data_IF_093227725260
#
_entry.id   IF_093227725260
#
_cell.length_a   1.000
_cell.length_b   1.000
_cell.length_c   1.000
_cell.angle_alpha   90.00
_cell.angle_beta   90.00
_cell.angle_gamma   90.00
#
_symmetry.space_group_name_H-M   'P 1'
#
loop_
_entity.id
_entity.type
_entity.pdbx_description
1 polymer ?
#
# COMPACT_ATOMS: atom_id res chain seq x y z
N UNK A 1 4.48 -0.97 21.00
CA UNK A 1 4.31 0.83 20.41
C UNK A 1 3.02 -0.01 19.46
N UNK A 2 2.06 1.14 19.40
CA UNK A 2 1.05 1.15 18.80
C UNK A 2 1.40 1.69 17.09
N UNK A 3 1.56 1.56 15.78
CA UNK A 3 1.78 2.16 14.46
C UNK A 3 0.80 1.77 13.74
N UNK A 4 -0.23 2.11 13.67
CA UNK A 4 -1.30 2.29 12.25
C UNK A 4 -0.75 2.49 11.10
N UNK A 5 -0.72 1.37 10.27
CA UNK A 5 -0.01 0.83 8.91
C UNK A 5 -0.86 0.00 8.04
N UNK A 6 -0.60 0.40 6.42
CA UNK A 6 -0.92 -0.52 5.88
C UNK A 6 0.17 -1.02 5.00
N UNK A 7 -0.22 -2.10 3.71
CA UNK A 7 0.59 -2.28 2.40
C UNK A 7 0.23 -2.25 1.26
N UNK A 8 0.29 -1.22 0.25
CA UNK A 8 -0.28 -0.90 -0.99
C UNK A 8 -0.05 -2.39 -1.39
N UNK A 9 -0.36 -3.50 -1.57
CA UNK A 9 0.12 -4.49 -2.79
C UNK A 9 -1.23 -4.61 -3.94
N UNK A 10 -0.44 -5.26 -4.98
CA UNK A 10 -1.12 -6.03 -6.09
C UNK A 10 -0.88 -7.34 -6.54
N UNK A 11 -1.75 -7.89 -7.54
CA UNK A 11 -1.65 -9.62 -8.09
C UNK A 11 -0.59 -9.62 -8.83
N UNK A 12 0.05 -8.21 -9.79
CA UNK A 12 1.01 -7.86 -10.70
C UNK A 12 1.49 -6.45 -10.70
N UNK A 13 2.80 -6.47 -11.38
CA UNK A 13 2.79 -4.90 -12.01
C UNK A 13 1.76 -4.33 -12.99
N UNK A 14 1.72 -3.16 -12.72
CA UNK A 14 1.05 -2.46 -13.87
C UNK A 14 -0.48 -2.17 -12.96
N UNK A 15 -0.90 -2.80 -12.17
CA UNK A 15 -1.97 -2.91 -11.48
C UNK A 15 -3.10 -1.84 -10.93
N UNK A 16 -1.90 -0.40 -10.87
CA UNK A 16 -2.10 0.89 -10.15
C UNK A 16 -1.51 0.86 -8.92
N UNK A 17 -0.87 0.10 -8.46
CA UNK A 17 -0.44 0.29 -7.09
C UNK A 17 0.39 1.57 -6.49
N UNK A 18 1.18 2.35 -7.29
CA UNK A 18 1.56 3.59 -7.26
C UNK A 18 0.69 4.65 -7.53
N UNK A 19 -0.18 4.68 -8.27
CA UNK A 19 -1.38 5.63 -8.75
C UNK A 19 -2.32 5.47 -7.02
N UNK A 20 -2.99 4.61 -7.00
CA UNK A 20 -3.65 4.34 -5.78
C UNK A 20 -3.05 4.64 -4.05
N UNK A 21 -1.49 4.42 -3.88
CA UNK A 21 -1.20 4.69 -3.05
C UNK A 21 -0.43 6.25 -2.74
N UNK A 22 -0.25 6.90 -3.99
CA UNK A 22 0.26 8.15 -3.70
C UNK A 22 -0.96 8.97 -3.40
N UNK A 23 -2.26 8.71 -4.47
CA UNK A 23 -3.41 9.24 -4.17
C UNK A 23 -3.67 8.51 -2.97
N UNK A 24 -3.53 7.76 -1.89
CA UNK A 24 -4.05 7.50 -0.43
C UNK A 24 -3.21 8.86 0.59
N UNK A 25 -1.97 8.88 0.25
CA UNK A 25 -1.10 9.18 0.98
C UNK A 25 -1.50 11.02 0.99
N UNK A 26 -1.47 11.06 -0.59
CA UNK A 26 -2.28 12.95 -0.45
C UNK A 26 -3.71 12.80 0.50
N UNK A 27 -4.83 11.95 -0.13
CA UNK A 27 -6.02 12.12 -0.02
C UNK A 27 -6.41 12.18 1.85
N UNK A 28 -5.34 11.21 2.80
CA UNK A 28 -5.39 11.15 4.13
C UNK A 28 -4.63 12.49 4.33
N UNK A 29 -3.73 13.19 3.72
CA UNK A 29 -3.04 14.71 4.61
C UNK A 29 -4.05 15.14 3.84
N UNK A 30 -4.99 15.29 2.70
CA UNK A 30 -6.01 16.09 2.75
C UNK A 30 -6.88 16.70 3.82
N UNK A 31 -7.35 15.08 4.24
CA UNK A 31 -7.97 15.34 5.22
C UNK A 31 -7.75 15.73 6.64
N UNK A 32 -6.26 15.96 7.04
CA UNK A 32 -5.54 16.60 8.17
C UNK A 32 -4.50 15.28 8.66
N UNK A 33 -4.38 14.43 8.36
CA UNK A 33 -3.98 13.23 8.93
C UNK A 33 -2.06 13.00 8.37
N UNK A 34 -1.58 13.05 9.24
CA UNK A 34 -0.11 13.10 9.31
C UNK A 34 0.47 11.62 8.45
N UNK A 35 0.78 11.10 7.30
CA UNK A 35 1.13 10.14 6.81
C UNK A 35 2.61 9.84 6.63
N UNK A 36 2.95 8.83 7.05
CA UNK A 36 4.62 8.53 7.30
C UNK A 36 4.90 7.71 5.66
N UNK A 37 5.27 8.31 4.51
CA UNK A 37 5.58 7.60 3.50
C UNK A 37 6.50 6.34 3.63
N UNK A 38 6.35 5.41 2.76
CA UNK A 38 7.05 3.75 2.59
C UNK A 38 6.92 3.24 0.92
N UNK A 39 8.15 3.02 0.78
CA UNK A 39 8.33 2.06 -0.59
C UNK A 39 8.83 0.76 -0.35
N UNK A 40 8.68 -0.49 -0.73
CA UNK A 40 9.47 -1.68 -1.01
C UNK A 40 10.35 -2.00 -2.06
N UNK A 41 11.58 -2.13 -1.09
CA UNK A 41 12.70 -2.09 -2.34
C UNK A 41 13.18 -1.06 -2.40
N UNK A 42 14.45 -0.82 -3.60
CA UNK A 42 15.43 -0.04 -3.52
C UNK A 42 15.07 1.48 -4.56
N UNK A 43 13.82 1.61 -4.71
CA UNK A 43 13.13 2.52 -5.71
C UNK A 43 13.81 4.14 -5.61
N UNK A 44 14.00 4.75 -6.16
CA UNK A 44 14.54 5.96 -6.33
C UNK A 44 13.28 7.13 -6.59
N UNK A 45 12.49 6.31 -7.43
CA UNK A 45 11.28 7.52 -7.88
C UNK A 45 9.90 7.97 -7.07
N UNK A 46 9.95 6.41 -6.89
CA UNK A 46 8.22 6.62 -6.17
C UNK A 46 8.40 7.42 -4.42
N UNK A 47 9.43 6.97 -4.24
CA UNK A 47 9.41 7.81 -3.02
C UNK A 47 9.75 9.45 -3.04
N UNK A 48 9.66 10.13 -4.35
CA UNK A 48 9.81 11.73 -4.34
C UNK A 48 8.25 12.04 -4.86
N UNK A 49 7.49 10.94 -5.33
CA UNK A 49 5.81 11.74 -5.43
C UNK A 49 4.99 11.07 -3.91
N UNK A 50 5.50 10.32 -3.18
CA UNK A 50 5.13 9.70 -1.62
C UNK A 50 5.72 11.18 -1.41
N UNK A 51 7.07 11.42 -0.93
CA UNK A 51 7.29 13.10 -0.04
C UNK A 51 6.13 13.92 -0.64
N UNK A 52 6.02 14.27 -1.91
CA UNK A 52 5.47 15.62 -2.39
C UNK A 52 3.71 14.93 -1.72
N UNK A 53 2.97 13.78 -1.79
CA UNK A 53 2.02 13.61 -1.61
C UNK A 53 1.46 13.85 0.03
N UNK A 54 2.84 13.04 0.65
CA UNK A 54 2.44 13.32 2.04
C UNK A 54 2.94 14.40 3.27
N UNK A 55 4.24 15.49 2.13
CA UNK A 55 4.69 16.14 2.54
C UNK A 55 5.71 15.44 4.01
N UNK A 56 5.86 14.38 3.80
CA UNK A 56 7.24 14.07 4.38
C UNK A 56 7.83 13.18 3.69
N UNK A 57 9.39 12.84 4.47
CA UNK A 57 10.53 12.43 3.35
C UNK A 57 9.47 10.76 3.04
N UNK A 58 10.05 10.44 1.74
CA UNK A 58 9.51 9.41 1.16
C UNK A 58 10.60 8.20 1.65
N UNK A 59 10.50 7.05 1.99
CA UNK A 59 11.48 5.92 2.43
C UNK A 59 11.12 4.88 1.65
N UNK A 60 12.64 3.85 2.01
CA UNK A 60 12.61 2.84 1.66
C UNK A 60 13.00 1.58 2.56
N UNK A 61 11.96 0.47 2.39
CA UNK A 61 12.24 -0.73 2.94
C UNK A 61 12.59 -2.03 2.54
N UNK A 62 14.16 -1.91 2.37
CA UNK A 62 14.68 -2.92 1.80
C UNK A 62 15.36 -4.40 2.35
N UNK A 63 14.46 -5.07 2.54
CA UNK A 63 14.79 -6.22 3.22
C UNK A 63 16.51 -6.85 2.58
N UNK A 64 16.58 -6.88 1.10
CA UNK A 64 17.87 -7.24 0.35
C UNK A 64 19.17 -6.53 0.56
N UNK A 65 18.96 -5.39 0.89
CA UNK A 65 19.92 -4.42 1.08
C UNK A 65 20.38 -4.09 2.93
N UNK A 66 19.23 -3.87 3.04
CA UNK A 66 19.38 -3.66 4.29
C UNK A 66 19.17 -4.89 5.91
N UNK A 67 19.08 -5.72 5.17
CA UNK A 67 18.38 -6.93 6.06
C UNK A 67 17.56 -6.70 6.92
N UNK A 68 16.37 -8.04 7.12
CA UNK A 68 14.76 -8.18 7.60
C UNK A 68 14.74 -8.01 8.91
N UNK A 69 15.86 -7.76 10.14
CA UNK A 69 16.14 -7.30 11.07
C UNK A 69 15.65 -5.90 11.44
N UNK A 70 16.03 -5.27 10.22
CA UNK A 70 16.11 -3.72 10.09
C UNK A 70 14.85 -3.20 9.48
N UNK A 71 13.89 -4.06 9.41
CA UNK A 71 12.44 -3.67 8.58
C UNK A 71 11.49 -2.74 9.95
N UNK A 72 11.51 -2.95 10.30
CA UNK A 72 10.76 -3.09 11.87
C UNK A 72 10.98 -1.96 12.25
N UNK A 73 12.30 -1.89 12.68
CA UNK A 73 13.28 -0.42 12.99
C UNK A 73 12.98 0.49 12.45
N UNK A 74 13.27 0.43 11.33
CA UNK A 74 13.00 1.28 10.14
C UNK A 74 11.97 2.35 9.79
N UNK A 75 10.70 1.55 9.78
CA UNK A 75 9.49 1.36 9.70
C UNK A 75 8.69 2.47 10.79
N UNK A 76 9.38 1.85 12.18
CA UNK A 76 9.19 2.70 13.50
C UNK A 76 10.04 4.12 13.51
N UNK A 77 11.13 4.15 13.32
CA UNK A 77 12.29 5.19 12.90
C UNK A 77 11.64 6.56 12.16
N UNK A 78 11.06 5.81 10.78
CA UNK A 78 10.06 6.90 9.91
C UNK A 78 8.52 7.31 10.08
N UNK A 79 7.81 6.59 11.00
CA UNK A 79 6.79 6.71 11.08
C UNK A 79 6.51 7.88 12.52
N UNK A 80 8.02 8.22 13.27
CA UNK A 80 8.10 9.25 14.21
C UNK A 80 9.01 10.72 13.87
N UNK A 81 9.62 10.11 12.51
CA UNK A 81 10.47 10.94 12.23
C UNK A 81 9.69 11.82 11.15
N UNK A 82 9.73 13.33 11.03
CA UNK A 82 10.28 14.18 12.31
C UNK A 82 9.61 14.37 13.12
N UNK A 83 8.07 13.86 13.01
CA UNK A 83 6.93 14.10 14.26
C UNK A 83 6.16 12.97 13.82
N UNK A 84 5.54 12.50 14.68
CA UNK A 84 4.71 11.17 15.01
C UNK A 84 3.52 11.16 14.24
N UNK A 85 3.49 10.44 13.12
CA UNK A 85 2.55 10.23 12.06
C UNK A 85 1.32 9.30 12.30
N UNK A 86 -0.21 9.43 11.87
CA UNK A 86 -1.33 9.47 12.44
C UNK A 86 -0.94 7.33 11.45
N UNK A 87 -0.55 7.20 10.35
CA UNK A 87 -0.67 5.74 9.67
C UNK A 87 0.88 6.22 9.08
N UNK A 88 0.89 4.93 8.82
CA UNK A 88 2.11 4.61 7.89
C UNK A 88 1.54 4.01 6.14
N UNK A 89 1.95 4.71 5.30
CA UNK A 89 1.56 4.04 3.91
C UNK A 89 3.01 3.19 3.14
N UNK A 90 2.94 2.15 3.33
CA UNK A 90 3.65 1.48 2.18
C UNK A 90 3.39 0.43 1.09
N UNK A 91 3.75 1.39 -0.45
CA UNK A 91 3.58 1.03 -1.47
C UNK A 91 4.69 -0.62 -1.74
N UNK A 92 3.64 -1.25 -2.16
CA UNK A 92 4.32 -2.42 -2.53
C UNK A 92 5.32 -2.46 -3.94
N UNK A 93 6.09 -4.06 -4.40
CA UNK A 93 6.74 -3.55 -5.43
C UNK A 93 6.10 -4.57 -5.84
N UNK A 94 6.33 -4.70 -7.32
CA UNK A 94 5.76 -6.33 -8.69
C UNK A 94 4.42 -6.40 -8.17
N UNK A 95 4.16 -7.78 -8.06
CA UNK A 95 3.26 -8.83 -7.36
C UNK A 95 3.61 -8.79 -5.43
N UNK A 96 2.76 -9.35 -4.89
CA UNK A 96 2.62 -9.33 -3.24
C UNK A 96 3.77 -10.01 -2.82
N UNK A 97 4.07 -11.40 -3.71
CA UNK A 97 4.97 -12.57 -3.59
C UNK A 97 6.26 -12.33 -4.46
N UNK A 98 6.24 -11.46 -5.29
CA UNK A 98 7.44 -11.70 -6.30
C UNK A 98 8.55 -11.18 -5.74
N UNK A 99 9.63 -11.57 -5.49
CA UNK A 99 10.89 -10.85 -5.07
C UNK A 99 12.08 -11.60 -5.84
N UNK A 100 12.94 -12.07 -4.86
CA UNK A 100 14.36 -12.64 -5.82
C UNK A 100 13.83 -14.14 -6.20
N UNK A 101 14.34 -14.58 -6.91
CA UNK A 101 13.78 -15.88 -7.65
C UNK A 101 14.50 -17.04 -7.18
N UNK A 102 13.62 -18.05 -6.85
CA UNK A 102 13.88 -19.08 -5.99
C UNK A 102 13.68 -18.99 -4.24
N UNK A 103 13.92 -17.26 -3.84
CA UNK A 103 13.60 -17.42 -2.45
C UNK A 103 12.16 -16.58 -2.10
N UNK A 104 11.79 -15.10 -2.90
CA UNK A 104 11.27 -14.60 -2.57
C UNK A 104 11.45 -13.38 -1.69
N UNK A 105 12.51 -13.21 -1.40
CA UNK A 105 12.98 -11.93 -0.83
C UNK A 105 13.15 -10.58 -1.32
N UNK A 106 13.07 -9.78 -0.41
CA UNK A 106 12.66 -8.73 -1.09
C UNK A 106 11.01 -8.33 -1.94
N UNK A 107 10.43 -9.44 -1.61
CA UNK A 107 8.76 -8.95 -2.02
C UNK A 107 8.05 -8.47 -1.01
N UNK A 108 6.78 -7.52 -1.47
CA UNK A 108 5.80 -7.25 -0.39
C UNK A 108 5.23 -7.41 0.70
N UNK A 109 5.12 -8.74 0.71
CA UNK A 109 4.82 -10.37 1.62
C UNK A 109 5.54 -10.46 2.27
N UNK A 110 7.45 -10.69 2.22
CA UNK A 110 8.30 -10.15 3.22
C UNK A 110 7.83 -9.45 4.22
N UNK A 111 7.86 -7.59 3.87
CA UNK A 111 7.68 -6.62 4.22
C UNK A 111 6.50 -6.98 5.06
N UNK A 112 5.28 -7.32 4.38
CA UNK A 112 4.38 -7.30 5.69
C UNK A 112 4.59 -8.32 6.33
N UNK A 113 5.16 -9.42 6.32
CA UNK A 113 5.33 -10.42 7.48
C UNK A 113 6.07 -9.94 8.50
N UNK A 114 7.29 -9.50 7.99
CA UNK A 114 8.25 -8.67 9.16
C UNK A 114 7.92 -7.83 9.87
N UNK A 115 7.24 -6.92 9.39
CA UNK A 115 6.27 -5.96 9.54
C UNK A 115 4.90 -6.26 10.57
N UNK A 116 4.60 -7.50 9.84
CA UNK A 116 3.19 -7.34 10.66
C UNK A 116 1.91 -6.66 10.51
N UNK A 117 2.55 -5.84 9.13
CA UNK A 117 1.42 -5.01 8.18
C UNK A 117 0.35 -5.58 7.31
N UNK A 118 -0.54 -5.41 7.82
CA UNK A 118 -1.85 -5.71 6.78
C UNK A 118 -2.01 -5.11 5.50
N UNK A 119 -2.25 -5.99 4.56
CA UNK A 119 -2.45 -5.76 2.98
C UNK A 119 -3.46 -5.31 2.43
N UNK A 120 -3.85 -4.09 2.08
CA UNK A 120 -4.61 -3.87 0.94
C UNK A 120 -4.47 -4.21 -0.37
N UNK A 121 -5.10 -4.94 -1.19
CA UNK A 121 -4.34 -5.60 -2.41
C UNK A 121 -5.96 -4.24 -3.71
N UNK A 122 -4.74 -4.01 -4.12
CA UNK A 122 -5.28 -2.90 -5.61
C UNK A 122 -5.47 -4.36 -6.87
N UNK A 123 -6.90 -4.22 -6.89
CA UNK A 123 -7.38 -5.44 -7.96
C UNK A 123 -7.85 -4.27 -9.36
N UNK A 124 -7.19 -4.68 -10.39
CA UNK A 124 -7.13 -3.77 -11.95
C UNK A 124 -8.27 -4.99 -12.13
N UNK A 125 -9.59 -3.90 -11.67
CA UNK A 125 -10.63 -5.11 -12.57
C UNK A 125 -11.31 -5.00 -14.35
N UNK A 126 -10.26 -4.11 -15.11
CA UNK A 126 -10.07 -3.81 -16.63
C UNK A 126 -10.85 -5.12 -17.61
N UNK A 127 -10.42 -5.86 -16.80
CA UNK A 127 -10.26 -7.42 -17.84
C UNK A 127 -10.96 -8.88 -17.48
N UNK A 128 -11.23 -8.41 -16.17
CA UNK A 128 -12.16 -9.60 -15.70
C UNK A 128 -13.23 -9.28 -14.69
N UNK A 129 -14.18 -10.15 -14.16
CA UNK A 129 -15.28 -9.70 -13.35
C UNK A 129 -14.87 -10.63 -11.99
N UNK A 130 -15.34 -11.68 -11.19
CA UNK A 130 -15.83 -12.66 -10.68
C UNK A 130 -14.25 -13.17 -10.41
N UNK A 131 -13.77 -13.13 -11.36
CA UNK A 131 -12.68 -14.35 -11.29
C UNK A 131 -11.27 -13.29 -10.40
N UNK A 132 -11.44 -12.22 -10.42
CA UNK A 132 -10.66 -11.17 -9.53
C UNK A 132 -10.85 -12.03 -8.16
N UNK A 133 -12.11 -12.10 -7.79
CA UNK A 133 -12.24 -13.12 -6.13
C UNK A 133 -10.96 -14.24 -6.14
N UNK A 134 -11.16 -14.71 -7.26
CA UNK A 134 -10.71 -16.57 -6.98
C UNK A 134 -9.04 -15.27 -7.15
N UNK A 135 -8.56 -14.79 -7.64
CA UNK A 135 -7.14 -14.25 -7.70
C UNK A 135 -7.02 -13.59 -5.94
N UNK A 136 -7.86 -12.75 -5.52
CA UNK A 136 -7.39 -12.39 -4.16
C UNK A 136 -7.44 -13.56 -2.87
N UNK A 137 -8.23 -14.13 -3.30
CA UNK A 137 -8.41 -15.76 -2.54
C UNK A 137 -6.99 -16.65 -2.24
N UNK A 138 -6.39 -16.82 -3.90
CA UNK A 138 -5.66 -17.04 -3.77
C UNK A 138 -4.32 -16.62 -3.04
N UNK A 139 -3.71 -15.28 -3.09
CA UNK A 139 -3.34 -14.34 -2.38
C UNK A 139 -3.63 -14.25 -0.90
N UNK A 140 -4.48 -14.24 -0.58
CA UNK A 140 -5.01 -14.52 0.86
C UNK A 140 -4.79 -15.69 1.51
N UNK A 141 -4.61 -17.18 1.00
CA UNK A 141 -4.49 -18.31 1.37
C UNK A 141 -2.97 -18.68 0.62
N UNK A 142 -2.32 -18.06 -0.35
CA UNK A 142 -0.78 -18.47 -0.07
C UNK A 142 0.25 -18.81 0.71
N UNK A 143 0.28 -17.77 1.54
CA UNK A 143 0.90 -17.65 2.80
C UNK A 143 0.33 -17.23 4.24
N UNK A 144 0.05 -18.14 5.00
CA UNK A 144 -1.04 -17.70 6.33
C UNK A 144 -0.59 -16.61 7.29
N UNK A 145 1.22 -16.46 7.11
CA UNK A 145 1.70 -15.65 7.98
C UNK A 145 1.45 -13.54 7.00
N UNK A 146 0.52 -14.11 5.61
CA UNK A 146 0.09 -12.78 5.27
C UNK A 146 -1.36 -12.39 4.96
N UNK A 147 -1.43 -11.17 5.89
CA UNK A 147 -2.73 -10.93 5.97
C UNK A 147 -3.46 -10.00 4.82
N UNK A 148 -3.90 -10.48 4.03
CA UNK A 148 -4.97 -9.75 2.70
C UNK A 148 -5.83 -9.41 4.01
N UNK A 149 -6.05 -8.24 4.11
CA UNK A 149 -7.12 -7.43 4.67
C UNK A 149 -8.23 -6.31 4.54
N UNK A 150 -8.30 -6.19 2.87
CA UNK A 150 -8.41 -5.59 2.16
C UNK A 150 -8.76 -5.64 0.71
N UNK A 151 -9.65 -4.93 0.18
CA UNK A 151 -9.01 -4.70 -1.49
C UNK A 151 -9.54 -3.16 -1.82
N UNK A 152 -9.05 -2.66 -2.80
CA UNK A 152 -9.37 -1.36 -3.71
C UNK A 152 -9.75 -2.10 -4.87
N UNK A 153 -10.56 -1.59 -5.91
CA UNK A 153 -11.12 -2.26 -6.79
C UNK A 153 -10.75 -1.09 -7.67
N UNK A 154 -9.84 -1.32 -8.49
CA UNK A 154 -9.58 -0.38 -9.84
C UNK A 154 -9.89 -0.61 -10.89
N UNK A 155 -9.73 0.68 -11.64
CA UNK A 155 -10.53 0.51 -13.47
C UNK A 155 -12.20 -0.31 -13.26
N UNK A 156 -12.36 0.30 -12.37
CA UNK A 156 -14.08 -0.33 -12.70
C UNK A 156 -14.83 0.42 -13.78
N UNK A 157 -15.12 -0.72 -14.57
CA UNK A 157 -15.83 -0.45 -15.81
C UNK A 157 -17.52 0.55 -15.51
N UNK A 158 -17.99 0.03 -14.43
CA UNK A 158 -19.44 0.13 -13.89
C UNK A 158 -19.65 -0.35 -12.86
N UNK A 159 -20.72 0.65 -12.17
CA UNK A 159 -21.00 -0.24 -10.84
C UNK A 159 -21.88 -1.64 -10.94
N UNK A 160 -22.60 -1.98 -11.49
CA UNK A 160 -22.95 -3.12 -11.89
C UNK A 160 -21.53 -4.26 -11.65
N UNK A 161 -20.38 -4.27 -12.24
CA UNK A 161 -19.12 -5.16 -12.78
C UNK A 161 -18.40 -4.36 -11.38
N UNK A 162 -18.42 -3.14 -10.81
CA UNK A 162 -18.16 -3.39 -8.90
C UNK A 162 -18.39 -3.90 -8.25
N UNK A 163 -19.77 -4.27 -8.61
CA UNK A 163 -20.69 -4.73 -7.20
C UNK A 163 -20.63 -6.22 -7.39
N UNK A 164 -20.37 -6.79 -8.72
CA UNK A 164 -20.27 -8.20 -8.70
C UNK A 164 -19.20 -9.06 -8.31
N UNK A 165 -17.50 -8.24 -8.02
CA UNK A 165 -16.61 -7.99 -7.42
C UNK A 165 -16.58 -8.24 -6.24
N UNK A 166 -16.99 -6.96 -5.99
CA UNK A 166 -17.12 -6.40 -4.82
C UNK A 166 -18.17 -8.16 -3.64
N UNK A 167 -19.02 -8.52 -4.16
CA UNK A 167 -19.71 -9.41 -3.38
C UNK A 167 -19.25 -11.02 -3.45
N UNK A 168 -17.91 -11.08 -4.92
CA UNK A 168 -17.26 -12.10 -5.04
C UNK A 168 -16.01 -12.28 -3.45
N UNK A 169 -15.87 -11.13 -2.84
CA UNK A 169 -14.76 -10.61 -1.82
C UNK A 169 -15.52 -10.65 -0.45
N UNK A 170 -17.18 -10.42 -0.54
CA UNK A 170 -17.38 -10.38 0.69
C UNK A 170 -17.45 -11.88 1.01
N UNK A 171 -17.83 -12.78 0.36
CA UNK A 171 -17.82 -14.16 0.29
C UNK A 171 -16.30 -14.90 1.19
N UNK A 172 -15.72 -14.30 0.81
CA UNK A 172 -14.18 -14.77 1.21
C UNK A 172 -13.82 -13.75 2.84
N UNK A 173 -14.88 -12.73 3.25
CA UNK A 173 -14.58 -12.34 4.38
C UNK A 173 -13.71 -11.11 4.11
N UNK A 174 -13.44 -10.41 2.75
CA UNK A 174 -12.60 -9.13 2.36
C UNK A 174 -13.22 -8.51 2.02
N UNK A 175 -13.07 -6.80 3.10
CA UNK A 175 -13.78 -5.72 2.59
C UNK A 175 -13.44 -5.15 1.26
N UNK A 176 -14.09 -4.35 0.62
CA UNK A 176 -13.98 -3.89 -0.58
C UNK A 176 -13.92 -2.41 -0.10
N UNK A 177 -12.64 -1.86 0.37
CA UNK A 177 -12.60 -0.45 0.72
C UNK A 177 -12.45 0.86 -0.38
N UNK A 178 -12.85 0.73 -1.52
CA UNK A 178 -13.08 1.57 -2.67
C UNK A 178 -13.43 1.37 -4.12
N UNK A 179 -14.33 1.37 -4.87
CA UNK A 179 -14.41 1.59 -6.46
C UNK A 179 -13.59 2.54 -6.96
N UNK A 180 -12.79 2.60 -7.52
CA UNK A 180 -12.24 3.82 -8.45
C UNK A 180 -12.47 3.45 -9.71
N UNK A 181 -13.18 4.22 -10.72
CA UNK A 181 -13.83 4.03 -11.87
C UNK A 181 -12.90 4.40 -13.29
N UNK A 182 -13.18 3.64 -14.13
CA UNK A 182 -11.90 3.26 -15.16
C UNK A 182 -12.14 5.24 -15.66
N UNK A 183 -11.31 6.04 -15.22
CA UNK A 183 -10.96 7.38 -16.02
C UNK A 183 -10.19 7.59 -16.60
N UNK A 184 -10.48 8.85 -17.77
CA UNK A 184 -9.39 8.95 -19.06
C UNK A 184 -8.85 10.35 -18.57
N UNK A 185 -9.69 10.81 -17.59
CA UNK A 185 -9.41 12.40 -17.21
C UNK A 185 -7.74 12.05 -15.97
N UNK A 186 -7.90 11.10 -15.45
CA UNK A 186 -6.88 11.50 -14.30
C UNK A 186 -5.56 10.07 -15.09
N UNK A 187 -5.74 9.86 -16.16
CA UNK A 187 -3.98 9.09 -16.54
C UNK A 187 -2.66 9.88 -16.71
N UNK A 188 -2.65 9.66 -15.07
CA UNK A 188 -0.97 9.38 -14.87
C UNK A 188 -0.50 8.40 -15.44
N UNK A 189 0.13 8.68 -16.76
CA UNK A 189 0.64 7.44 -17.53
C UNK A 189 1.78 6.88 -16.56
N UNK A 190 1.12 5.31 -16.45
CA UNK A 190 1.95 4.53 -15.45
C UNK A 190 3.45 4.40 -15.70
N UNK A 191 3.85 4.98 -17.25
CA UNK A 191 5.13 4.75 -17.90
C UNK A 191 6.07 6.23 -17.33
N UNK A 192 5.19 7.16 -16.64
CA UNK A 192 6.00 8.28 -16.35
C UNK A 192 6.01 8.55 -14.79
N UNK A 193 4.65 8.18 -13.48
CA UNK A 193 4.77 7.80 -12.32
C UNK A 193 5.90 6.27 -12.60
N UNK A 194 7.13 6.46 -11.69
CA UNK A 194 8.20 5.75 -11.82
C UNK A 194 9.14 5.17 -12.95
N UNK A 195 8.95 6.67 -13.59
CA UNK A 195 9.86 6.41 -14.59
C UNK A 195 10.21 7.75 -14.77
N UNK A 196 10.16 9.03 -14.24
CA UNK A 196 10.73 10.39 -14.17
C UNK A 196 10.71 10.60 -12.82
N UNK A 197 12.02 11.67 -12.12
CA UNK A 197 11.52 12.02 -10.96
C UNK A 197 10.86 12.86 -10.58
N UNK A 198 10.25 13.27 -9.45
CA UNK A 198 8.99 13.93 -9.47
C UNK A 198 9.43 15.42 -9.30
N UNK A 199 10.44 15.79 -8.91
CA UNK A 199 11.46 17.54 -9.57
C UNK A 199 11.09 18.00 -11.15
N UNK A 200 11.40 16.48 -12.21
CA UNK A 200 11.63 16.88 -13.42
C UNK A 200 10.46 16.66 -14.20
N UNK A 201 9.03 16.61 -13.51
CA UNK A 201 8.10 16.79 -14.35
C UNK A 201 6.95 17.73 -13.98
N UNK A 202 6.92 18.53 -14.96
CA UNK A 202 5.80 19.71 -14.94
C UNK A 202 4.75 19.54 -14.55
N UNK A 203 4.03 20.37 -13.22
CA UNK A 203 2.69 19.58 -12.81
C UNK A 203 2.59 18.73 -11.97
N UNK A 204 3.59 18.36 -11.66
CA UNK A 204 3.17 16.92 -11.01
C UNK A 204 2.96 17.03 -9.27
N UNK A 205 2.70 18.26 -8.89
CA UNK A 205 1.99 18.45 -8.15
C UNK A 205 0.49 18.61 -8.00
N UNK A 206 0.34 19.16 -9.17
CA UNK A 206 -1.05 19.21 -9.58
C UNK A 206 -1.91 17.86 -9.36
N UNK A 207 -1.07 17.44 -10.18
CA UNK A 207 -1.56 15.78 -10.44
C UNK A 207 -1.42 14.68 -9.17
N UNK A 208 -0.88 15.16 -8.26
CA UNK A 208 -0.35 14.10 -7.03
C UNK A 208 -1.88 14.53 -6.44
N UNK A 209 -2.13 16.06 -6.14
CA UNK A 209 -3.45 16.62 -5.62
C UNK A 209 -4.82 15.91 -6.06
N UNK A 210 -4.70 15.99 -7.11
CA UNK A 210 -5.97 15.00 -8.37
C UNK A 210 -5.92 13.60 -7.89
N UNK A 211 -4.90 12.78 -7.67
CA UNK A 211 -4.99 11.60 -7.49
C UNK A 211 -5.50 11.53 -5.82
N UNK A 212 -5.04 12.75 -4.95
CA UNK A 212 -5.72 12.90 -3.63
C UNK A 212 -7.28 13.25 -3.43
N UNK A 213 -7.89 13.71 -4.60
CA UNK A 213 -8.75 13.91 -4.35
C UNK A 213 -10.14 12.88 -5.53
N UNK A 214 -9.27 11.76 -6.46
CA UNK A 214 -9.90 10.79 -6.97
C UNK A 214 -9.93 9.87 -5.70
N UNK A 215 -9.05 9.80 -5.34
CA UNK A 215 -8.97 8.78 -3.78
C UNK A 215 -9.84 8.98 -2.76
N UNK A 216 -10.00 10.38 -2.47
CA UNK A 216 -11.10 10.57 -1.41
C UNK A 216 -12.57 10.52 -1.88
N UNK A 217 -12.79 10.73 -3.24
CA UNK A 217 -14.13 10.56 -3.86
C UNK A 217 -14.56 9.21 -4.15
N UNK A 218 -13.78 8.59 -3.80
CA UNK A 218 -13.92 6.36 -3.99
C UNK A 218 -13.29 5.31 -3.33
N UNK A 219 -12.59 6.00 -2.00
CA UNK A 219 -12.27 5.06 -1.23
C UNK A 219 -12.57 5.47 0.08
N UNK A 220 -13.19 4.92 0.82
CA UNK A 220 -13.38 5.05 2.60
C UNK A 220 -12.33 5.05 2.80
N UNK A 221 -11.90 6.29 3.12
CA UNK A 221 -10.73 6.57 4.28
C UNK A 221 -10.49 6.42 6.00
N UNK A 222 -11.80 6.33 6.32
CA UNK A 222 -12.18 5.61 7.64
C UNK A 222 -11.86 4.21 7.71
N UNK A 223 -12.67 3.47 7.24
CA UNK A 223 -12.16 2.51 6.78
C UNK A 223 -11.04 2.00 6.49
N UNK A 224 -10.25 2.68 5.92
CA UNK A 224 -8.55 2.22 5.22
C UNK A 224 -7.71 2.82 7.07
N UNK A 225 -7.93 4.19 7.65
CA UNK A 225 -7.63 4.21 8.99
C UNK A 225 -8.00 2.83 10.13
N UNK A 226 -9.00 2.44 10.35
CA UNK A 226 -9.52 1.42 11.06
C UNK A 226 -8.65 -0.10 10.60
N UNK A 227 -9.01 0.01 9.62
CA UNK A 227 -7.82 -1.15 9.40
C UNK A 227 -6.51 -0.79 9.85
N UNK A 228 -5.82 -0.12 9.61
CA UNK A 228 -4.56 0.45 10.04
C UNK A 228 -4.56 0.44 11.05
N UNK A 229 -5.07 0.31 12.41
CA UNK A 229 -4.87 1.11 13.68
C UNK A 229 -5.07 -0.54 14.22
N UNK A 230 -5.52 -1.68 13.44
CA UNK A 230 -5.32 -2.96 14.25
C UNK A 230 -4.27 -3.44 14.61
N UNK A 231 -3.06 -2.99 14.18
CA UNK A 231 -1.89 -3.42 14.44
C UNK A 231 -0.87 -3.13 15.50
N UNK A 232 -0.24 -4.24 15.95
CA UNK A 232 0.86 -3.54 17.20
C UNK A 232 2.10 -4.17 16.46
N UNK A 233 3.68 -2.98 16.88
CA UNK A 233 4.88 -3.46 16.40
C UNK A 233 5.66 -3.85 17.71
N UNK A 234 6.10 -4.92 17.48
CA UNK A 234 7.39 -5.06 18.42
C UNK A 234 8.88 -4.74 17.95
N UNK A 235 9.11 -3.81 18.93
CA UNK A 235 10.92 -3.75 18.04
C UNK A 235 11.53 -3.81 18.61
N UNK A 236 11.76 -4.56 19.93
CA UNK A 236 12.73 -5.43 20.92
C UNK A 236 11.66 -5.88 21.54
N UNK A 237 12.43 -7.17 21.85
CA UNK A 237 11.76 -8.39 23.12
C UNK A 237 12.04 -6.99 24.14
N UNK A 238 11.05 -7.49 25.41
CA UNK A 238 11.03 -6.52 26.40
C UNK A 238 12.42 -7.28 27.80
N UNK A 239 12.65 -5.96 27.87
CA UNK A 239 13.93 -6.71 28.83
C UNK A 239 13.47 -7.76 30.11
N UNK A 240 12.12 -8.32 30.14
CA UNK A 240 11.20 -9.44 30.63
C UNK A 240 11.46 -10.83 30.23
N UNK A 241 11.76 -10.71 28.52
CA UNK A 241 11.43 -11.82 27.89
C UNK A 241 13.31 -12.50 28.10
N UNK A 242 14.16 -11.33 28.47
CA UNK A 242 15.66 -12.03 28.66
C UNK A 242 16.26 -12.83 29.73
N UNK A 243 15.49 -12.28 30.83
CA UNK A 243 15.41 -12.70 31.85
C UNK A 243 15.35 -14.10 32.40
N UNK A 244 14.19 -14.61 31.39
CA UNK A 244 13.77 -16.17 31.24
C UNK A 244 14.41 -17.11 30.45
N UNK A 245 15.63 -16.71 30.00
CA UNK A 245 16.02 -17.97 28.71
C UNK A 245 17.68 -18.56 29.48
#
# INVERSE_FOLDING_TARGET
>A
MRLPRILIAAPASGGGKTTVATGLMAALRASGRTVAPFKVGPDYIDPGYHSMASGRPGRNLDSVMCGDELMAPLLAHGFVTPDPADVAVIEGVMGLFDGQLGTGRGSSAEIATTTRTPVVVVVDTAHASLTHAAVVAGLATFDPDVTVAGAILNRVASPRHGAEVARGLAQLGIPVLGQIPRTESIFVPSRHLGLVPAGEWEDSATKVAGLGDLIAEYVDLDAVMDLAATCLLYTSPSPRDVEES
#
